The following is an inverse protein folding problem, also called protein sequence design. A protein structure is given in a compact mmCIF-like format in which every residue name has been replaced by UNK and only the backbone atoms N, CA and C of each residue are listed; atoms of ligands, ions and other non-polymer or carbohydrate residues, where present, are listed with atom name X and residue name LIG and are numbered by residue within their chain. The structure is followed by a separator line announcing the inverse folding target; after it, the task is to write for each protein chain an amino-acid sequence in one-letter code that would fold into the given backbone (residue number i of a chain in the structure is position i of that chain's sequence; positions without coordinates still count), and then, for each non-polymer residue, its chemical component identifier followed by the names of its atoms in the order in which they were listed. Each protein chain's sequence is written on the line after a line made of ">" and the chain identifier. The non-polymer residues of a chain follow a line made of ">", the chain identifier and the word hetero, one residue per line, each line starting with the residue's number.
data_IF_505521677121
#
_entry.id   IF_505521677121
#
_cell.length_a   1.000
_cell.length_b   1.000
_cell.length_c   1.000
_cell.angle_alpha   90.00
_cell.angle_beta   90.00
_cell.angle_gamma   90.00
#
_symmetry.space_group_name_H-M   'P 1'
#
loop_
_entity.id
_entity.type
_entity.pdbx_description
1 polymer ?
#
# COMPACT_ATOMS: atom_id res chain seq x y z
N UNK A 1 -11.29 -7.18 0.23
CA UNK A 1 -11.55 -5.46 -0.57
C UNK A 1 -10.89 -4.80 0.93
N UNK A 2 -10.25 -4.22 0.24
CA UNK A 2 -9.44 -2.89 1.16
C UNK A 2 -10.47 -2.18 1.81
N UNK A 3 -10.13 -1.26 3.12
CA UNK A 3 -10.96 -0.60 3.48
C UNK A 3 -10.82 0.51 4.62
N UNK A 4 -9.63 1.01 4.74
CA UNK A 4 -8.61 2.18 4.86
C UNK A 4 -7.51 2.16 4.19
N UNK A 5 -7.98 3.51 4.23
CA UNK A 5 -6.43 3.63 2.95
C UNK A 5 -6.38 5.58 4.18
N UNK A 6 -4.96 5.85 4.07
CA UNK A 6 -3.82 6.94 4.21
C UNK A 6 -2.61 6.97 3.52
N UNK A 7 -2.65 8.00 2.79
CA UNK A 7 -1.53 8.89 2.70
C UNK A 7 -1.23 9.52 3.55
N UNK A 8 0.00 9.46 4.42
CA UNK A 8 1.14 10.48 5.33
C UNK A 8 1.87 11.09 4.92
N UNK A 9 2.19 11.12 3.35
CA UNK A 9 3.62 11.80 3.09
C UNK A 9 2.54 12.34 1.50
N UNK A 10 2.25 11.77 0.49
CA UNK A 10 2.02 12.72 -0.43
C UNK A 10 2.68 12.49 -1.77
N UNK A 11 2.62 12.35 -2.87
CA UNK A 11 3.78 11.99 -4.06
C UNK A 11 5.15 12.46 -4.05
N UNK A 12 5.20 13.74 -3.60
CA UNK A 12 6.39 14.77 -3.54
C UNK A 12 7.42 14.34 -2.20
N UNK A 13 6.89 13.72 -1.06
CA UNK A 13 7.72 13.40 -0.17
C UNK A 13 8.84 12.56 -0.65
N UNK A 14 10.08 13.10 -0.31
CA UNK A 14 11.78 12.98 -0.29
C UNK A 14 12.31 13.73 0.57
N UNK A 15 13.48 13.48 0.47
CA UNK A 15 14.50 13.06 1.10
C UNK A 15 15.29 14.90 0.90
N UNK A 16 15.07 15.65 -0.25
CA UNK A 16 14.96 16.82 -0.88
C UNK A 16 13.51 18.07 -0.38
N UNK A 17 12.89 17.15 -0.01
CA UNK A 17 11.05 17.87 0.27
C UNK A 17 10.22 17.00 1.58
N UNK A 18 10.84 17.46 2.59
CA UNK A 18 10.36 16.22 4.01
C UNK A 18 9.39 16.95 4.51
N UNK A 19 8.58 17.52 3.52
CA UNK A 19 7.43 17.97 3.89
C UNK A 19 5.93 16.92 4.03
N UNK A 20 4.87 16.27 4.93
CA UNK A 20 4.43 15.42 4.42
C UNK A 20 3.45 15.88 4.05
N UNK A 21 2.61 15.84 2.72
CA UNK A 21 1.39 16.16 2.49
C UNK A 21 0.39 15.01 2.94
N UNK A 22 -0.50 14.83 4.07
CA UNK A 22 -0.94 13.49 3.93
C UNK A 22 -2.70 13.59 3.09
N UNK A 23 -3.46 12.68 2.54
CA UNK A 23 -4.74 12.78 1.87
C UNK A 23 -5.06 11.27 1.76
N UNK A 24 -5.74 10.71 1.78
CA UNK A 24 -6.82 9.73 1.66
C UNK A 24 -6.77 8.49 0.51
N UNK A 25 -5.40 8.79 -0.18
CA UNK A 25 -5.13 8.46 -1.30
C UNK A 25 -3.68 7.45 -1.51
N UNK A 26 -3.61 6.02 -0.73
CA UNK A 26 -2.27 5.74 -0.81
C UNK A 26 -2.06 4.76 -2.26
N UNK A 27 -2.22 5.66 -3.12
CA UNK A 27 -1.88 4.80 -4.44
C UNK A 27 -0.76 5.26 -5.28
N UNK A 28 0.60 5.33 -5.02
CA UNK A 28 1.67 5.29 -5.79
C UNK A 28 1.82 5.42 -7.50
N UNK A 29 0.94 7.10 -8.12
CA UNK A 29 0.73 6.84 -9.33
C UNK A 29 1.66 7.41 -9.81
N UNK A 30 3.39 6.93 -9.68
CA UNK A 30 4.30 6.96 -10.14
C UNK A 30 5.21 6.33 -10.25
N UNK A 31 5.13 4.84 -10.37
CA UNK A 31 5.91 4.12 -10.45
C UNK A 31 5.00 3.10 -11.59
N UNK A 32 6.25 2.51 -12.27
CA UNK A 32 5.39 1.28 -12.96
C UNK A 32 5.76 -0.21 -12.47
N UNK A 33 6.05 -0.55 -11.70
CA UNK A 33 6.42 -1.09 -9.97
C UNK A 33 6.56 -0.90 -8.59
N UNK A 34 5.19 -1.09 -8.74
CA UNK A 34 4.52 -0.76 -7.35
C UNK A 34 4.57 -2.10 -6.06
N UNK A 35 5.70 -1.51 -5.38
CA UNK A 35 6.32 -2.35 -4.37
C UNK A 35 5.24 -2.76 -3.10
N UNK A 36 4.23 -2.02 -3.08
CA UNK A 36 3.48 -1.92 -1.94
C UNK A 36 2.25 -2.78 -2.29
N UNK A 37 1.89 -3.14 -3.64
CA UNK A 37 0.93 -3.35 -4.52
C UNK A 37 1.47 -5.03 -4.58
N UNK A 38 2.53 -5.79 -4.63
CA UNK A 38 3.49 -6.66 -4.85
C UNK A 38 3.21 -7.33 -3.78
N UNK A 39 3.72 -6.52 -2.54
CA UNK A 39 3.91 -7.30 -0.85
C UNK A 39 2.19 -7.40 -0.73
N UNK A 40 1.35 -6.32 -1.06
CA UNK A 40 -0.10 -6.75 -0.95
C UNK A 40 -0.64 -7.98 -1.33
N UNK A 41 -0.38 -8.42 -2.74
CA UNK A 41 -0.65 -9.42 -3.59
C UNK A 41 -0.07 -10.92 -2.95
N UNK A 42 0.97 -10.91 -2.33
CA UNK A 42 1.99 -12.19 -1.54
C UNK A 42 0.59 -12.09 0.10
N UNK A 43 0.23 -10.99 0.33
CA UNK A 43 -0.43 -11.17 1.19
C UNK A 43 -2.10 -11.64 1.37
N UNK A 44 -2.77 -11.29 0.68
CA UNK A 44 -4.34 -11.18 -0.09
C UNK A 44 -4.84 -11.30 -1.04
N UNK A 45 -3.82 -11.89 -2.56
CA UNK A 45 -4.43 -11.75 -3.50
C UNK A 45 -5.61 -12.54 -3.65
N UNK A 46 -6.52 -12.89 -4.96
CA UNK A 46 -6.99 -13.86 -4.88
C UNK A 46 -7.19 -13.54 -6.65
N UNK A 47 -6.01 -14.03 -7.06
CA UNK A 47 -5.81 -13.77 -8.97
C UNK A 47 -6.40 -15.11 -9.49
N UNK A 48 -7.28 -16.19 -8.87
CA UNK A 48 -8.08 -17.01 -9.57
C UNK A 48 -9.59 -16.51 -10.17
N UNK A 49 -9.82 -15.34 -10.09
CA UNK A 49 -10.94 -15.24 -10.11
C UNK A 49 -10.85 -13.72 -11.29
N UNK A 50 -9.64 -13.45 -11.52
CA UNK A 50 -9.18 -11.94 -12.50
C UNK A 50 -9.45 -12.03 -13.81
N UNK A 51 -10.70 -12.00 -14.51
CA UNK A 51 -10.97 -12.07 -15.79
C UNK A 51 -10.90 -10.84 -16.93
N UNK A 52 -10.56 -9.56 -16.11
CA UNK A 52 -9.98 -8.24 -16.42
C UNK A 52 -8.70 -8.48 -17.58
N UNK A 53 -9.05 -8.48 -19.03
CA UNK A 53 -8.08 -7.96 -20.10
C UNK A 53 -7.07 -7.32 -19.40
N UNK A 54 -5.78 -7.29 -19.69
CA UNK A 54 -4.48 -6.58 -19.34
C UNK A 54 -4.13 -6.95 -17.83
N UNK A 55 -5.30 -7.33 -16.79
CA UNK A 55 -4.84 -8.25 -15.61
C UNK A 55 -4.89 -9.34 -15.36
N UNK A 56 -5.37 -10.70 -16.33
CA UNK A 56 -5.32 -11.94 -16.39
C UNK A 56 -3.27 -12.67 -16.03
N UNK A 57 -3.15 -13.06 -14.80
CA UNK A 57 -1.96 -13.53 -14.81
C UNK A 57 -1.74 -14.83 -15.59
N UNK A 58 -0.30 -15.24 -16.00
CA UNK A 58 0.15 -15.96 -17.00
C UNK A 58 -0.35 -17.39 -15.60
N UNK A 59 0.17 -17.46 -14.44
CA UNK A 59 -0.32 -18.46 -13.97
C UNK A 59 -0.96 -17.92 -12.85
N UNK A 60 -2.73 -18.41 -12.31
CA UNK A 60 -3.47 -17.77 -11.40
C UNK A 60 -2.34 -18.48 -9.85
N UNK A 61 -2.74 -17.46 -8.75
CA UNK A 61 -2.37 -17.46 -7.49
C UNK A 61 -3.23 -16.87 -6.36
N UNK A 62 -2.97 -16.81 -5.67
CA UNK A 62 -3.52 -16.81 -4.15
C UNK A 62 -2.84 -16.22 -2.95
N UNK A 63 -2.76 -15.38 -2.36
CA UNK A 63 -1.83 -14.61 -1.26
C UNK A 63 -2.15 -16.00 -0.13
N UNK A 64 -1.39 -15.83 1.10
CA UNK A 64 -1.53 -16.23 2.23
C UNK A 64 -3.40 -16.25 2.68
N UNK A 65 -3.83 -15.18 2.67
CA UNK A 65 -4.81 -14.67 3.60
C UNK A 65 -5.58 -14.50 2.40
N UNK A 66 -6.38 -14.44 1.79
CA UNK A 66 -6.79 -14.20 0.07
C UNK A 66 -8.38 -13.57 0.57
N UNK A 67 -8.80 -13.66 1.72
CA UNK A 67 -10.31 -13.44 2.59
C UNK A 67 -9.92 -12.08 3.35
N UNK A 68 -8.57 -11.87 3.83
CA UNK A 68 -8.75 -11.04 4.67
C UNK A 68 -8.94 -9.22 3.67
N UNK A 69 -9.37 -8.47 4.80
CA UNK A 69 -9.27 -7.34 4.76
C UNK A 69 -8.10 -6.37 4.81
N UNK A 70 -7.34 -5.44 3.75
CA UNK A 70 -6.71 -4.94 3.89
C UNK A 70 -6.99 -3.69 4.16
N UNK A 71 -5.82 -2.94 5.19
CA UNK A 71 -5.70 -1.29 5.14
C UNK A 71 -4.42 -0.97 4.27
N UNK A 72 -4.43 0.12 3.99
CA UNK A 72 -3.31 0.52 2.83
C UNK A 72 -2.77 1.82 3.40
N UNK A 73 -1.51 2.05 4.05
CA UNK A 73 -0.74 3.15 5.26
C UNK A 73 0.04 3.36 4.22
N UNK A 74 -0.01 4.86 3.62
CA UNK A 74 1.35 4.83 2.31
C UNK A 74 2.07 5.36 3.35
N UNK A 75 3.76 5.33 3.52
CA UNK A 75 4.58 6.72 3.93
C UNK A 75 5.74 6.59 3.03
N UNK A 76 6.00 6.41 2.08
CA UNK A 76 6.91 6.98 1.39
C UNK A 76 6.01 7.46 -0.40
N UNK A 77 7.06 8.21 0.08
CA UNK A 77 6.61 9.58 -1.47
C UNK A 77 7.40 8.60 -2.38
N UNK A 78 7.18 9.15 -4.33
CA UNK A 78 7.18 8.54 -5.10
C UNK A 78 9.03 8.60 -5.34
N UNK A 79 9.54 9.01 -4.63
CA UNK A 79 11.33 9.46 -4.56
C UNK A 79 11.96 8.17 -3.95
N UNK A 80 12.82 7.38 -4.86
CA UNK A 80 13.20 6.25 -4.16
C UNK A 80 14.63 6.45 -3.20
N UNK A 81 14.22 6.89 -2.06
CA UNK A 81 14.81 8.03 -0.96
C UNK A 81 14.39 6.77 0.26
N UNK A 82 13.41 6.95 0.66
CA UNK A 82 12.62 5.99 1.79
C UNK A 82 11.93 7.04 2.65
N UNK A 83 11.69 6.10 4.08
CA UNK A 83 10.92 7.23 5.21
C UNK A 83 11.29 7.28 6.41
N UNK A 84 10.68 7.70 7.32
CA UNK A 84 10.99 8.22 8.23
C UNK A 84 10.85 7.45 9.47
N UNK A 85 11.15 7.28 10.47
CA UNK A 85 10.79 6.38 12.13
C UNK A 85 9.52 6.57 12.40
N UNK A 86 9.06 8.29 12.45
CA UNK A 86 8.05 8.87 12.73
C UNK A 86 6.93 8.54 12.01
N UNK A 87 6.65 8.68 10.81
CA UNK A 87 6.00 7.95 9.93
C UNK A 87 5.60 6.43 9.77
N UNK A 88 6.07 5.58 10.31
CA UNK A 88 6.34 4.40 10.32
C UNK A 88 5.82 4.33 11.63
N UNK A 89 6.00 4.75 12.52
CA UNK A 89 5.15 4.25 13.87
C UNK A 89 3.61 5.55 14.20
N UNK A 90 3.75 6.28 13.30
CA UNK A 90 2.09 6.79 13.06
C UNK A 90 1.54 6.07 11.93
N UNK A 91 2.20 5.41 11.22
CA UNK A 91 1.18 4.29 10.40
C UNK A 91 0.44 3.19 11.34
N UNK A 92 1.38 2.59 12.37
CA UNK A 92 1.37 1.27 13.02
C UNK A 92 0.27 1.79 13.97
N UNK A 93 -0.11 3.31 14.24
CA UNK A 93 -0.71 3.86 15.85
C UNK A 93 -1.92 3.51 14.91
N UNK A 94 -2.45 4.48 13.90
CA UNK A 94 -3.40 4.18 12.66
C UNK A 94 -3.61 2.97 12.43
N UNK A 95 -2.69 2.02 12.43
CA UNK A 95 -3.58 0.33 12.17
C UNK A 95 -4.31 0.06 12.96
N UNK A 96 -3.26 0.40 14.18
CA UNK A 96 -3.82 -0.24 15.71
C UNK A 96 -5.89 0.74 16.04
N UNK A 97 -5.78 1.99 15.98
CA UNK A 97 -6.71 2.53 16.03
C UNK A 97 -8.03 1.86 14.69
N UNK A 98 -7.33 1.53 14.04
CA UNK A 98 -8.00 1.14 12.73
C UNK A 98 -9.08 -0.19 12.81
N UNK A 99 -8.03 -0.58 13.96
CA UNK A 99 -8.45 -2.12 14.58
C UNK A 99 -7.49 -3.38 13.93
N UNK A 100 -6.37 -3.01 12.91
CA UNK A 100 -5.85 -4.14 12.36
C UNK A 100 -5.32 -5.16 13.40
N UNK A 101 -5.78 -6.30 12.34
CA UNK A 101 -5.06 -7.40 13.47
C UNK A 101 -3.80 -8.06 13.51
N UNK A 102 -2.74 -7.75 12.41
CA UNK A 102 -1.44 -7.63 11.77
C UNK A 102 -0.78 -7.03 11.03
#
# INVERSE_FOLDING_TARGET
>A
MVKMFLDFVGDKFSASNPIPVPDNDPLDDCSAISHGTHVAGIIAANAIGISQPGFIPDVPFLGVAPEATLGAYRIMGCAEDGTTTELIVAAMFRAYDDKADI
#
